data_IF_450303098825
#
_entry.id   IF_450303098825
#
_cell.length_a   1.000
_cell.length_b   1.000
_cell.length_c   1.000
_cell.angle_alpha   90.00
_cell.angle_beta   90.00
_cell.angle_gamma   90.00
#
_symmetry.space_group_name_H-M   'P 1'
#
loop_
_entity.id
_entity.type
_entity.pdbx_description
1 polymer ?
#
# COMPACT_ATOMS: atom_id res chain seq x y z
N UNK A 1 17.99 -0.80 -19.06
CA UNK A 1 17.49 0.45 -18.32
C UNK A 1 16.29 -0.28 -18.10
N UNK A 2 15.40 -0.75 -18.93
CA UNK A 2 13.61 -1.22 -18.98
C UNK A 2 13.57 -2.28 -17.79
N UNK A 3 14.81 -3.09 -17.54
CA UNK A 3 14.29 -4.19 -16.46
C UNK A 3 14.44 -3.29 -14.94
N UNK A 4 15.51 -2.59 -15.02
CA UNK A 4 15.18 -1.88 -13.70
C UNK A 4 14.35 -0.53 -12.93
N UNK A 5 13.17 -0.33 -14.46
CA UNK A 5 12.11 0.20 -14.49
C UNK A 5 10.81 -0.74 -13.82
N UNK A 6 10.39 -1.94 -14.18
CA UNK A 6 9.83 -2.97 -14.82
C UNK A 6 10.05 -3.39 -13.10
N UNK A 7 11.48 -3.71 -12.53
CA UNK A 7 11.45 -4.12 -11.20
C UNK A 7 11.60 -2.72 -9.76
N UNK A 8 11.52 -1.50 -9.90
CA UNK A 8 10.97 -0.42 -9.32
C UNK A 8 9.19 -1.03 -9.52
N UNK A 9 8.51 -0.63 -10.16
CA UNK A 9 7.08 -1.05 -10.52
C UNK A 9 6.79 -2.39 -9.69
N UNK A 10 7.41 -3.04 -10.16
CA UNK A 10 6.71 -4.90 -9.20
C UNK A 10 7.12 -3.72 -8.24
N UNK A 11 7.80 -3.51 -7.01
CA UNK A 11 8.43 -3.39 -5.93
C UNK A 11 7.16 -2.25 -5.64
N UNK A 12 7.24 -1.58 -6.13
CA UNK A 12 5.84 -0.36 -6.24
C UNK A 12 4.00 -1.00 -5.94
N UNK A 13 3.85 -1.65 -6.66
CA UNK A 13 2.88 -2.60 -7.01
C UNK A 13 2.52 -3.57 -5.35
N UNK A 14 3.65 -4.39 -5.21
CA UNK A 14 3.35 -5.27 -4.14
C UNK A 14 3.48 -4.17 -2.48
N UNK A 15 3.92 -3.30 -2.87
CA UNK A 15 3.83 -2.04 -1.42
C UNK A 15 2.17 -1.75 -1.41
N UNK A 16 2.09 -1.72 -2.41
CA UNK A 16 0.55 -0.69 -2.83
C UNK A 16 -0.78 -1.97 -1.96
N UNK A 17 -0.14 -3.23 -2.40
CA UNK A 17 -1.04 -4.17 -2.07
C UNK A 17 -0.98 -4.95 -1.08
N UNK A 18 0.53 -4.51 0.10
CA UNK A 18 0.09 -5.02 1.22
C UNK A 18 -0.61 -3.67 2.00
N UNK A 19 -0.30 -2.40 1.87
CA UNK A 19 -1.43 -1.04 2.75
C UNK A 19 -2.78 -2.05 2.53
N UNK A 20 -3.47 -2.22 1.13
CA UNK A 20 -4.88 -2.36 0.68
C UNK A 20 -5.57 -3.52 1.66
N UNK A 21 -4.53 -4.45 1.95
CA UNK A 21 -4.86 -6.03 2.11
C UNK A 21 -5.74 -6.01 3.52
N UNK A 22 -4.98 -4.79 4.38
CA UNK A 22 -6.40 -4.94 5.65
C UNK A 22 -7.56 -4.75 5.58
N UNK A 23 -7.79 -3.56 4.42
CA UNK A 23 -8.83 -3.05 3.76
C UNK A 23 -9.98 -4.23 2.93
N UNK A 24 -8.95 -5.26 2.52
CA UNK A 24 -9.53 -6.24 1.57
C UNK A 24 -9.68 -7.17 2.79
N UNK A 25 -9.07 -7.57 3.52
CA UNK A 25 -9.27 -8.45 4.34
C UNK A 25 -10.82 -8.51 5.14
N UNK A 26 -10.73 -7.23 5.69
CA UNK A 26 -11.95 -6.64 6.60
C UNK A 26 -13.23 -6.48 5.96
N UNK A 27 -13.08 -6.21 4.42
CA UNK A 27 -14.67 -6.35 3.72
C UNK A 27 -14.90 -7.64 2.87
N UNK A 28 -13.80 -8.19 2.46
CA UNK A 28 -13.95 -9.42 1.65
C UNK A 28 -15.60 -10.49 2.05
N UNK A 29 -15.77 -10.24 3.11
CA UNK A 29 -16.54 -11.21 4.07
C UNK A 29 -17.20 -10.66 4.39
N UNK A 30 -17.58 -9.73 4.77
CA UNK A 30 -18.73 -8.42 5.08
C UNK A 30 -19.39 -7.08 4.71
N UNK A 31 -18.72 -6.97 3.28
CA UNK A 31 -19.60 -5.83 2.25
C UNK A 31 -19.78 -6.38 0.88
N UNK A 32 -20.68 -6.05 0.62
CA UNK A 32 -20.80 -6.39 -0.91
C UNK A 32 -19.39 -5.70 -2.10
N UNK A 33 -19.26 -6.06 -3.11
CA UNK A 33 -18.25 -5.90 -4.40
C UNK A 33 -18.27 -4.79 -4.57
N UNK A 34 -19.66 -3.83 -4.52
CA UNK A 34 -19.51 -2.40 -4.78
C UNK A 34 -18.82 -1.49 -3.10
N UNK A 35 -18.93 -1.49 -2.42
CA UNK A 35 -18.60 -1.28 -1.17
C UNK A 35 -16.89 -1.86 -0.98
N UNK A 36 -16.73 -2.75 -1.31
CA UNK A 36 -15.13 -2.97 -1.26
C UNK A 36 -14.07 -2.19 -2.13
N UNK A 37 -15.09 -2.01 -3.62
CA UNK A 37 -14.43 -1.69 -4.46
C UNK A 37 -14.55 0.40 -4.40
N UNK A 38 -14.89 0.49 -3.63
CA UNK A 38 -15.63 2.29 -3.12
C UNK A 38 -14.07 2.17 -2.09
N UNK A 39 -14.03 1.13 -0.81
CA UNK A 39 -12.94 1.28 0.17
C UNK A 39 -11.99 1.26 -0.32
N UNK A 40 -11.42 0.48 -1.31
CA UNK A 40 -10.32 0.50 -2.49
C UNK A 40 -9.86 1.37 -2.67
N UNK A 41 -10.78 2.14 -3.55
CA UNK A 41 -10.59 3.70 -4.17
C UNK A 41 -10.03 4.93 -3.14
N UNK A 42 -11.04 4.88 -1.95
CA UNK A 42 -10.78 5.45 -0.75
C UNK A 42 -9.54 5.23 -0.26
N UNK A 43 -9.06 4.55 0.20
CA UNK A 43 -7.70 3.75 0.54
C UNK A 43 -6.40 3.98 -0.36
N UNK A 44 -6.96 3.58 -1.62
CA UNK A 44 -5.42 3.44 -2.84
C UNK A 44 -4.50 4.95 -2.05
N UNK A 45 -5.47 6.29 -2.28
CA UNK A 45 -4.17 7.41 -2.29
C UNK A 45 -3.45 7.11 -0.94
N UNK A 46 -3.87 6.94 0.28
CA UNK A 46 -2.95 6.84 1.12
C UNK A 46 -1.87 5.56 0.81
N UNK A 47 -2.31 4.24 0.84
CA UNK A 47 -2.05 3.35 0.07
C UNK A 47 -0.83 3.50 -0.94
N UNK A 48 -0.95 4.47 -1.86
CA UNK A 48 0.42 4.89 -2.81
C UNK A 48 1.46 5.44 -1.93
N UNK A 49 1.19 6.46 -1.01
CA UNK A 49 1.94 7.10 0.29
C UNK A 49 2.80 5.95 0.79
N UNK A 50 2.77 4.90 0.81
CA UNK A 50 3.61 3.55 1.03
C UNK A 50 5.09 4.02 1.43
N UNK A 51 5.67 4.62 -0.07
CA UNK A 51 7.31 4.90 0.36
C UNK A 51 7.56 5.51 1.14
N UNK A 52 6.66 7.25 1.37
CA UNK A 52 7.00 7.80 2.30
C UNK A 52 6.48 7.34 3.48
N UNK A 53 5.36 6.46 3.82
CA UNK A 53 5.52 6.29 5.46
C UNK A 53 7.02 4.86 6.09
N UNK A 54 7.07 4.21 4.67
CA UNK A 54 8.49 3.64 5.55
C UNK A 54 9.82 4.47 5.26
N UNK A 55 9.71 5.51 4.31
CA UNK A 55 10.81 5.79 4.90
C UNK A 55 10.64 6.90 5.98
N UNK A 56 9.75 7.52 6.56
CA UNK A 56 9.10 8.06 7.83
C UNK A 56 9.81 7.10 8.99
N UNK A 57 9.09 5.94 8.68
CA UNK A 57 9.61 4.68 9.64
C UNK A 57 10.65 4.35 10.17
N UNK A 58 11.42 4.21 9.11
CA UNK A 58 13.03 3.86 8.95
C UNK A 58 14.33 5.35 9.67
N UNK A 59 13.99 6.48 9.43
CA UNK A 59 13.97 7.50 9.88
C UNK A 59 14.15 7.86 11.73
N UNK A 60 12.20 7.42 12.02
CA UNK A 60 11.87 7.44 13.18
C UNK A 60 12.41 6.58 14.23
N UNK A 61 13.23 5.34 13.82
CA UNK A 61 13.85 4.59 14.19
C UNK A 61 15.29 4.62 14.58
N UNK A 62 15.82 5.46 13.65
CA UNK A 62 17.38 5.54 13.66
C UNK A 62 17.19 6.93 15.10
N UNK A 63 16.63 7.41 15.59
CA UNK A 63 16.63 8.77 16.52
C UNK A 63 16.82 7.94 17.64
N UNK A 64 16.43 6.28 17.98
CA UNK A 64 15.99 6.05 19.41
C UNK A 64 17.70 4.87 19.66
N UNK A 65 18.46 4.45 18.31
CA UNK A 65 19.82 3.92 18.78
C UNK A 65 21.02 4.76 18.76
#
# INVERSE_FOLDING_TARGET
>A
MRLLIALLIIIYLVGVGVELAPTIQTKWNSASAADLVASIIQDLPDAMAWPARLARRMSDHSDHI
#
